data_IF_989112711115
#
_entry.id   IF_989112711115
#
_cell.length_a   1.000
_cell.length_b   1.000
_cell.length_c   1.000
_cell.angle_alpha   90.00
_cell.angle_beta   90.00
_cell.angle_gamma   90.00
#
_symmetry.space_group_name_H-M   'P 1'
#
loop_
_entity.id
_entity.type
_entity.pdbx_description
1 polymer ?
#
# COMPACT_ATOMS: atom_id res chain seq x y z
N UNK A 1 -8.69 -21.34 -5.97
CA UNK A 1 -8.53 -20.22 -5.23
C UNK A 1 -7.54 -19.00 -5.74
N UNK A 2 -7.62 -17.83 -5.80
CA UNK A 2 -7.28 -17.21 -6.00
C UNK A 2 -7.10 -15.72 -5.33
N UNK A 3 -5.76 -15.04 -5.53
CA UNK A 3 -5.51 -13.85 -4.23
C UNK A 3 -5.43 -12.45 -5.61
N UNK A 4 -5.51 -11.30 -4.93
CA UNK A 4 -5.76 -9.95 -4.91
C UNK A 4 -4.39 -9.22 -4.40
N UNK A 5 -3.16 -8.50 -4.91
CA UNK A 5 -2.33 -7.91 -4.36
C UNK A 5 -3.21 -6.41 -4.21
N UNK A 6 -3.46 -5.37 -3.71
CA UNK A 6 -4.00 -3.67 -3.31
C UNK A 6 -2.54 -2.90 -3.27
N UNK A 7 -1.96 -3.05 -3.64
CA UNK A 7 -0.72 -1.67 -4.05
C UNK A 7 -0.65 -0.24 -4.17
N UNK A 8 -0.32 0.45 -3.40
CA UNK A 8 0.18 1.98 -3.56
C UNK A 8 1.41 1.72 -3.39
N UNK A 9 1.96 2.88 -4.67
CA UNK A 9 3.29 3.40 -5.18
C UNK A 9 3.79 4.38 -4.80
N UNK A 10 4.54 4.92 -4.93
CA UNK A 10 5.13 6.36 -4.87
C UNK A 10 5.35 6.56 -6.55
N UNK A 11 5.85 7.95 -7.28
CA UNK A 11 5.93 8.44 -8.57
C UNK A 11 6.56 7.33 -9.26
N UNK A 12 6.98 6.44 -8.88
CA UNK A 12 8.38 6.11 -9.17
C UNK A 12 8.56 4.28 -9.53
N UNK A 13 7.16 4.12 -8.85
CA UNK A 13 6.92 2.49 -8.56
C UNK A 13 7.56 1.83 -7.50
N UNK A 14 7.85 2.49 -5.89
CA UNK A 14 7.91 1.95 -5.05
C UNK A 14 7.46 1.89 -4.34
N UNK A 15 6.68 0.35 -3.82
CA UNK A 15 5.76 0.14 -3.00
C UNK A 15 5.60 1.28 -1.83
N UNK A 16 4.74 1.80 -1.22
CA UNK A 16 4.38 2.42 -0.40
C UNK A 16 3.25 1.38 0.96
N UNK A 17 2.84 0.82 0.01
CA UNK A 17 1.65 -0.35 1.29
C UNK A 17 1.43 -1.91 0.20
N UNK A 18 1.44 -2.77 0.69
CA UNK A 18 0.97 -3.98 -0.01
C UNK A 18 0.08 -4.73 1.15
N UNK A 19 -1.19 -4.73 0.25
CA UNK A 19 -2.21 -5.76 1.37
C UNK A 19 -2.67 -6.78 0.30
N UNK A 20 -2.46 -7.97 0.57
CA UNK A 20 -2.88 -9.43 0.44
C UNK A 20 -4.10 -9.61 0.27
N UNK A 21 -5.29 -9.95 -0.02
CA UNK A 21 -6.35 -10.63 0.17
C UNK A 21 -6.89 -11.68 -0.88
N UNK A 22 -8.08 -12.42 -0.56
CA UNK A 22 -8.24 -13.71 -0.92
C UNK A 22 -9.16 -12.68 -2.35
N UNK A 23 -9.56 -13.47 -3.96
CA UNK A 23 -9.52 -12.86 -5.22
C UNK A 23 -10.84 -12.30 -5.27
N UNK A 24 -11.70 -12.72 -4.40
CA UNK A 24 -13.09 -12.39 -4.28
C UNK A 24 -13.59 -10.68 -3.71
N UNK A 25 -12.46 -9.96 -3.02
CA UNK A 25 -12.32 -8.93 -1.99
C UNK A 25 -12.16 -7.35 -3.13
N UNK A 26 -12.81 -6.77 -2.83
CA UNK A 26 -12.94 -5.29 -3.72
C UNK A 26 -11.90 -4.65 -3.55
N UNK A 27 -11.73 -3.58 -3.78
CA UNK A 27 -10.30 -2.83 -4.03
C UNK A 27 -11.28 -1.67 -2.68
N UNK A 28 -12.61 -1.33 -2.66
CA UNK A 28 -13.05 -0.16 -1.95
C UNK A 28 -13.20 -1.14 -0.17
N UNK A 29 -13.27 -2.76 -0.63
CA UNK A 29 -13.13 -2.90 1.02
C UNK A 29 -11.61 -3.24 1.52
N UNK A 30 -10.21 -3.27 0.39
CA UNK A 30 -8.97 -3.09 1.14
C UNK A 30 -8.72 -2.00 1.09
N UNK A 31 -9.22 -0.55 0.54
CA UNK A 31 -8.77 0.94 -0.07
C UNK A 31 -8.40 1.04 1.97
N UNK A 32 -9.14 0.64 2.35
CA UNK A 32 -8.59 1.21 4.12
C UNK A 32 -7.36 1.17 4.74
N UNK A 33 -6.80 -0.31 4.55
CA UNK A 33 -5.93 -1.35 5.24
C UNK A 33 -4.73 -0.48 3.97
N UNK A 34 -4.96 -0.06 2.79
CA UNK A 34 -4.46 0.02 1.84
C UNK A 34 -3.62 1.20 2.09
N UNK A 35 -4.29 2.56 2.54
CA UNK A 35 -4.08 3.68 2.78
C UNK A 35 -3.31 3.68 3.98
N UNK A 36 -4.06 3.08 5.48
CA UNK A 36 -3.05 2.84 6.80
C UNK A 36 -1.26 2.21 6.91
N UNK A 37 -1.35 1.38 5.81
CA UNK A 37 -0.25 0.89 5.47
C UNK A 37 0.59 1.86 4.76
N UNK A 38 0.37 2.86 4.25
CA UNK A 38 1.14 3.71 3.78
C UNK A 38 2.24 4.50 4.42
N UNK A 39 3.72 3.76 4.12
CA UNK A 39 4.59 4.14 4.88
C UNK A 39 6.09 4.88 3.41
N UNK A 40 6.06 6.04 3.59
CA UNK A 40 7.23 6.64 3.15
C UNK A 40 8.12 6.88 3.79
N UNK A 41 9.61 6.22 3.55
CA UNK A 41 11.23 6.55 4.12
C UNK A 41 11.69 8.01 4.35
N UNK A 42 12.00 8.57 4.79
CA UNK A 42 12.27 9.81 5.19
C UNK A 42 13.94 9.53 5.01
N UNK A 43 14.10 10.70 3.65
CA UNK A 43 15.63 10.34 2.96
C UNK A 43 16.79 10.45 4.35
N UNK A 44 16.43 11.34 5.24
CA UNK A 44 17.30 11.85 6.29
C UNK A 44 16.49 12.64 7.52
N UNK A 45 17.35 12.64 8.38
CA UNK A 45 16.26 13.53 10.20
C UNK A 45 16.10 14.76 9.08
N UNK A 46 15.08 15.07 9.53
CA UNK A 46 14.61 16.49 9.09
C UNK A 46 15.27 17.73 9.72
N UNK A 47 15.09 18.93 8.93
CA UNK A 47 15.36 20.33 9.85
C UNK A 47 14.95 20.06 11.38
N UNK A 48 15.20 20.65 12.11
CA UNK A 48 14.88 20.64 13.59
C UNK A 48 13.96 21.65 13.95
#
# INVERSE_FOLDING_TARGET
MTTKVHLAVDGRGMPLSIVVTPGNVNDCTAFPDVLAGIWVPRPARGRP
#
